data_IF_965404030106
#
_entry.id   IF_965404030106
#
_cell.length_a   1.000
_cell.length_b   1.000
_cell.length_c   1.000
_cell.angle_alpha   90.00
_cell.angle_beta   90.00
_cell.angle_gamma   90.00
#
_symmetry.space_group_name_H-M   'P 1'
#
loop_
_entity.id
_entity.type
_entity.pdbx_description
1 polymer ?
#
# COMPACT_ATOMS: atom_id res chain seq x y z
N UNK A 1 13.48 -4.50 29.43
CA UNK A 1 13.53 -4.76 30.69
C UNK A 1 14.59 -5.50 31.53
N UNK A 2 16.28 -4.96 31.71
CA UNK A 2 16.81 -5.54 32.78
C UNK A 2 16.31 -5.09 33.98
N UNK A 3 15.84 -5.57 35.19
CA UNK A 3 15.99 -5.32 36.52
C UNK A 3 17.29 -6.00 37.20
N UNK A 4 17.76 -5.04 37.83
CA UNK A 4 18.83 -5.25 38.38
C UNK A 4 18.68 -5.14 40.19
N UNK A 5 18.73 -5.77 40.82
CA UNK A 5 17.91 -5.62 42.66
C UNK A 5 18.40 -4.05 43.09
N UNK A 6 19.20 -3.23 42.41
CA UNK A 6 18.65 -1.65 43.06
C UNK A 6 18.75 -0.65 42.12
N UNK A 7 18.28 -0.73 40.67
CA UNK A 7 17.85 0.24 39.71
C UNK A 7 16.92 -0.80 38.97
N UNK A 8 15.74 -0.43 38.13
CA UNK A 8 14.87 -0.53 37.34
C UNK A 8 15.32 0.53 35.98
N UNK A 9 16.34 0.12 34.80
CA UNK A 9 16.44 1.00 33.78
C UNK A 9 15.71 0.34 32.26
N UNK A 10 15.11 1.36 31.78
CA UNK A 10 14.08 0.94 30.78
C UNK A 10 15.20 2.00 29.91
N UNK A 11 15.89 0.41 28.50
CA UNK A 11 16.36 0.62 27.46
C UNK A 11 15.70 0.77 26.32
N UNK A 12 15.31 1.98 25.50
CA UNK A 12 14.66 1.49 24.17
C UNK A 12 15.63 1.13 23.33
N UNK A 13 15.26 -0.30 22.73
CA UNK A 13 16.13 -0.68 21.54
C UNK A 13 15.82 -0.46 20.25
N UNK A 14 16.67 -0.22 19.19
CA UNK A 14 16.03 0.14 18.08
C UNK A 14 16.41 -1.16 17.41
N UNK A 15 15.58 -2.19 16.19
CA UNK A 15 16.14 -3.23 16.25
C UNK A 15 16.82 -2.83 14.48
N UNK A 16 17.64 -1.88 14.62
CA UNK A 16 18.18 -1.50 13.11
C UNK A 16 19.18 -1.71 12.42
N UNK A 17 19.40 -2.03 11.43
CA UNK A 17 21.33 -1.90 10.02
C UNK A 17 21.26 -0.74 9.32
N UNK A 18 22.71 -0.31 10.11
CA UNK A 18 23.11 0.47 8.71
C UNK A 18 23.94 0.00 8.00
N UNK A 19 23.14 0.69 6.46
CA UNK A 19 24.29 0.15 5.57
C UNK A 19 24.87 1.75 5.16
N UNK A 20 26.06 1.79 4.71
CA UNK A 20 27.00 2.87 4.51
C UNK A 20 27.66 2.86 3.45
N UNK A 21 27.86 3.58 2.29
CA UNK A 21 28.81 3.99 1.00
C UNK A 21 29.19 5.40 1.01
N UNK A 22 30.41 5.57 0.44
CA UNK A 22 30.14 7.01 -0.13
C UNK A 22 30.01 8.14 0.41
N UNK A 23 29.96 8.14 2.03
CA UNK A 23 29.67 9.55 3.26
C UNK A 23 27.81 9.06 3.15
N UNK A 24 27.37 8.29 2.49
CA UNK A 24 25.91 8.15 2.43
C UNK A 24 25.20 6.81 3.52
N UNK A 25 24.81 7.35 4.42
CA UNK A 25 24.27 6.33 5.11
C UNK A 25 22.65 5.89 5.15
N UNK A 26 22.45 4.41 5.29
CA UNK A 26 20.43 4.29 5.39
C UNK A 26 20.47 3.78 6.08
N UNK A 27 19.31 3.60 7.56
CA UNK A 27 19.15 2.86 8.11
C UNK A 27 17.47 2.31 7.88
N UNK A 28 17.87 0.61 8.45
CA UNK A 28 16.80 -0.44 7.82
C UNK A 28 16.33 -0.30 9.04
N UNK A 29 15.04 -0.90 9.22
CA UNK A 29 14.70 -0.97 10.50
C UNK A 29 13.98 -2.79 10.35
N UNK A 30 14.63 -3.53 10.67
CA UNK A 30 14.51 -5.06 10.99
C UNK A 30 13.50 -5.57 11.14
N UNK A 31 12.69 -5.03 12.08
CA UNK A 31 11.26 -5.61 12.32
C UNK A 31 10.53 -5.23 11.52
N UNK A 32 10.15 -4.32 10.66
CA UNK A 32 8.89 -3.47 10.01
C UNK A 32 8.97 -4.87 8.71
N UNK A 33 7.51 -5.07 9.04
CA UNK A 33 6.77 -6.12 8.09
C UNK A 33 5.32 -6.17 8.86
N UNK A 34 4.73 -7.01 7.92
CA UNK A 34 3.28 -7.34 8.16
C UNK A 34 3.10 -7.90 9.44
N UNK A 35 2.28 -7.10 10.23
CA UNK A 35 1.78 -7.99 11.97
C UNK A 35 0.89 -8.72 11.65
N UNK A 36 1.13 -9.83 12.49
CA UNK A 36 0.23 -10.77 12.85
C UNK A 36 -0.59 -11.12 13.95
N UNK A 37 -1.75 -10.99 14.12
CA UNK A 37 -2.72 -11.68 15.01
C UNK A 37 -3.32 -12.95 15.53
N UNK A 38 -3.29 -12.63 16.53
CA UNK A 38 -3.89 -14.76 17.09
C UNK A 38 -4.83 -14.04 18.22
N UNK A 39 -5.74 -14.71 18.38
CA UNK A 39 -6.89 -15.20 19.59
C UNK A 39 -6.09 -15.17 20.75
N UNK A 40 -6.08 -14.70 21.69
CA UNK A 40 -5.70 -15.28 23.06
C UNK A 40 -6.67 -16.28 23.73
N UNK A 41 -6.50 -17.73 24.13
CA UNK A 41 -7.05 -18.51 24.53
C UNK A 41 -7.72 -18.47 25.60
N UNK A 42 -7.35 -17.32 26.91
CA UNK A 42 -8.04 -17.21 27.97
C UNK A 42 -9.39 -15.91 27.76
N UNK A 43 -8.82 -14.84 26.78
CA UNK A 43 -9.89 -13.60 27.07
C UNK A 43 -10.23 -13.75 25.79
N UNK A 44 -10.11 -14.25 24.66
CA UNK A 44 -10.72 -14.22 23.52
C UNK A 44 -10.45 -12.92 22.34
N UNK A 45 -9.36 -11.98 23.21
CA UNK A 45 -8.87 -10.59 22.28
C UNK A 45 -7.65 -11.20 21.50
N UNK A 46 -7.64 -9.98 20.07
CA UNK A 46 -6.90 -9.73 19.64
C UNK A 46 -5.73 -9.87 20.39
N UNK A 47 -4.63 -10.66 20.02
CA UNK A 47 -2.67 -10.19 20.81
C UNK A 47 -1.97 -9.97 19.46
N UNK A 48 -0.85 -9.87 19.70
CA UNK A 48 -0.10 -9.58 18.44
C UNK A 48 0.52 -11.21 18.23
N UNK A 49 0.59 -11.91 17.12
CA UNK A 49 1.52 -13.06 17.49
C UNK A 49 3.28 -12.35 16.81
N UNK A 50 3.63 -12.49 17.72
CA UNK A 50 5.05 -11.75 17.71
C UNK A 50 5.92 -12.82 16.79
N UNK A 51 5.96 -14.36 16.99
CA UNK A 51 6.72 -14.99 16.12
C UNK A 51 6.12 -14.99 14.79
N UNK A 52 5.02 -14.67 14.39
CA UNK A 52 4.60 -14.52 12.75
C UNK A 52 5.12 -13.52 12.26
N UNK A 53 5.08 -12.35 13.30
CA UNK A 53 5.08 -10.60 12.67
C UNK A 53 6.60 -10.75 12.43
N UNK A 54 7.95 -11.14 13.63
CA UNK A 54 8.78 -11.91 13.48
C UNK A 54 9.43 -12.60 11.97
N UNK A 55 8.76 -13.57 11.83
CA UNK A 55 8.87 -14.56 10.50
C UNK A 55 8.75 -13.83 9.17
N UNK A 56 7.85 -12.85 9.10
CA UNK A 56 7.55 -11.75 8.40
C UNK A 56 8.43 -10.75 7.73
N UNK A 57 9.10 -10.22 8.74
CA UNK A 57 9.96 -9.32 8.93
C UNK A 57 11.21 -9.68 8.28
N UNK A 58 11.79 -10.88 8.92
CA UNK A 58 12.84 -11.81 8.47
C UNK A 58 12.76 -12.13 6.98
N UNK A 59 11.32 -12.68 6.40
CA UNK A 59 11.29 -12.87 4.77
C UNK A 59 11.64 -11.48 4.22
N UNK A 60 11.52 -10.52 4.71
CA UNK A 60 11.86 -9.00 4.01
C UNK A 60 13.55 -8.61 4.09
N UNK A 61 14.11 -9.46 4.96
CA UNK A 61 15.56 -8.54 5.07
C UNK A 61 16.37 -8.81 3.81
N UNK A 62 15.94 -9.67 3.22
CA UNK A 62 16.95 -9.66 2.00
C UNK A 62 16.42 -8.28 1.28
N UNK A 63 15.32 -8.08 0.83
CA UNK A 63 14.68 -7.35 -0.10
C UNK A 63 14.98 -6.02 0.65
N UNK A 64 15.26 -5.94 2.24
CA UNK A 64 15.61 -4.23 2.92
C UNK A 64 16.67 -4.37 2.67
N UNK A 65 18.15 -5.13 2.50
CA UNK A 65 18.95 -5.08 2.28
C UNK A 65 19.31 -4.47 0.69
N UNK A 66 18.90 -5.55 -0.25
CA UNK A 66 19.21 -4.90 -1.69
C UNK A 66 18.65 -3.76 -2.22
N UNK A 67 17.30 -3.43 -1.33
CA UNK A 67 16.85 -1.99 -1.61
C UNK A 67 17.96 -1.01 -1.26
N UNK A 68 18.32 -1.09 0.21
CA UNK A 68 19.36 -0.54 0.76
C UNK A 68 20.68 -0.28 0.02
N UNK A 69 21.36 -1.34 -0.29
CA UNK A 69 22.60 -1.25 -1.31
C UNK A 69 21.90 -0.36 -2.55
N UNK A 70 21.15 -1.12 -3.14
CA UNK A 70 20.49 -0.65 -4.12
C UNK A 70 20.82 0.80 -4.58
N UNK A 71 19.60 1.97 -3.54
CA UNK A 71 19.58 3.00 -3.00
C UNK A 71 21.16 3.88 -3.10
N UNK A 72 21.73 3.77 -1.98
CA UNK A 72 22.60 3.92 -1.80
C UNK A 72 24.22 4.09 -2.44
N UNK A 73 24.38 3.05 -3.86
CA UNK A 73 24.96 2.52 -5.01
C UNK A 73 24.75 3.43 -6.33
N UNK A 74 23.26 4.36 -5.94
CA UNK A 74 23.42 5.22 -7.58
C UNK A 74 23.82 6.10 -7.60
N UNK A 75 24.14 6.26 -8.88
CA UNK A 75 25.11 7.37 -8.97
C UNK A 75 24.36 8.96 -9.18
N UNK A 76 23.07 8.82 -9.14
CA UNK A 76 22.34 9.69 -9.03
C UNK A 76 21.20 9.41 -8.61
N UNK A 77 20.40 10.38 -7.48
CA UNK A 77 18.25 10.00 -7.03
C UNK A 77 17.85 10.08 -8.29
N UNK A 78 16.75 8.82 -8.65
CA UNK A 78 15.81 9.42 -9.53
C UNK A 78 14.71 10.81 -8.88
N UNK A 79 14.53 11.52 -10.21
CA UNK A 79 13.60 13.04 -9.81
C UNK A 79 12.27 13.00 -9.96
N UNK A 80 11.54 13.06 -9.07
CA UNK A 80 10.34 12.80 -8.94
C UNK A 80 9.55 14.44 -8.92
N UNK A 81 8.54 14.38 -9.66
CA UNK A 81 7.66 15.57 -10.31
C UNK A 81 6.48 15.49 -9.26
N UNK A 82 6.02 16.62 -8.72
CA UNK A 82 4.34 16.77 -7.70
C UNK A 82 3.98 17.62 -8.99
N UNK A 83 2.88 17.17 -9.57
CA UNK A 83 2.11 18.14 -10.34
C UNK A 83 1.29 18.79 -9.59
N UNK A 84 1.04 20.77 -10.12
CA UNK A 84 0.25 21.42 -9.57
C UNK A 84 -0.16 21.90 -10.52
N UNK A 85 -1.16 23.13 -10.20
CA UNK A 85 -2.25 23.63 -11.58
C UNK A 85 -3.32 23.24 -11.75
N UNK A 86 -3.82 22.24 -10.93
CA UNK A 86 -5.25 21.44 -10.76
C UNK A 86 -5.97 22.11 -9.44
N UNK A 87 -5.39 22.68 -8.58
CA UNK A 87 -5.80 22.56 -7.20
C UNK A 87 -5.54 21.19 -6.02
N UNK A 88 -4.08 20.65 -6.51
CA UNK A 88 -3.69 19.90 -5.45
C UNK A 88 -3.27 20.29 -4.07
N UNK A 89 -2.96 19.39 -3.58
CA UNK A 89 -2.80 19.95 -2.26
C UNK A 89 -1.33 20.18 -1.70
N UNK A 90 -1.08 21.49 -0.91
CA UNK A 90 0.39 21.83 -0.87
C UNK A 90 0.28 22.56 0.53
N UNK A 91 -0.23 21.58 1.60
CA UNK A 91 -0.83 22.27 2.86
C UNK A 91 0.29 21.30 4.02
N UNK A 92 0.04 20.88 4.95
CA UNK A 92 0.56 20.07 6.07
C UNK A 92 0.11 18.77 5.68
N UNK A 93 -1.02 18.76 5.02
CA UNK A 93 -1.66 17.41 4.87
C UNK A 93 -0.69 17.22 3.59
N UNK A 94 0.33 17.50 3.22
CA UNK A 94 1.35 16.38 2.03
C UNK A 94 2.76 16.58 2.78
N UNK A 95 2.78 16.92 3.87
CA UNK A 95 4.05 17.09 4.65
C UNK A 95 5.10 15.56 4.82
N UNK A 96 4.06 14.28 5.10
CA UNK A 96 5.00 13.27 5.22
C UNK A 96 4.95 12.87 3.76
N UNK A 97 4.00 13.03 2.57
CA UNK A 97 4.62 12.76 1.41
C UNK A 97 5.90 13.31 1.22
N UNK A 98 6.00 14.67 1.28
CA UNK A 98 7.30 15.47 0.80
C UNK A 98 8.54 14.97 1.49
N UNK A 99 8.23 14.26 2.96
CA UNK A 99 9.26 13.59 3.45
C UNK A 99 9.81 12.32 2.79
N UNK A 100 8.70 12.00 2.41
CA UNK A 100 9.01 10.47 1.82
C UNK A 100 9.84 10.55 0.46
N UNK A 101 9.41 11.74 -0.53
CA UNK A 101 10.24 12.16 -1.61
C UNK A 101 11.74 13.12 -1.29
N UNK A 102 11.56 13.77 -0.28
CA UNK A 102 13.02 14.19 -0.06
C UNK A 102 14.22 13.40 0.36
N UNK A 103 13.50 12.13 1.22
CA UNK A 103 14.78 11.24 1.63
C UNK A 103 15.56 10.80 0.36
N UNK A 104 14.89 9.90 -0.53
CA UNK A 104 15.21 9.00 -1.37
C UNK A 104 15.43 9.65 -3.15
N UNK A 105 14.86 10.71 -3.01
CA UNK A 105 14.21 11.25 -4.37
C UNK A 105 14.98 12.57 -4.40
N UNK A 106 15.04 13.35 -5.90
CA UNK A 106 14.96 14.71 -6.29
C UNK A 106 14.03 14.88 -6.59
N UNK A 107 13.38 15.73 -5.48
CA UNK A 107 11.59 16.36 -5.53
C UNK A 107 11.46 17.37 -6.04
N UNK A 108 10.87 17.64 -7.00
CA UNK A 108 10.40 19.10 -7.57
C UNK A 108 8.84 19.29 -8.16
N UNK A 109 8.37 20.71 -8.03
CA UNK A 109 7.06 21.18 -8.69
C UNK A 109 6.96 20.68 -9.73
N UNK A 110 5.78 20.68 -10.40
CA UNK A 110 5.91 20.92 -11.90
C UNK A 110 4.29 21.55 -12.61
N UNK A 111 4.11 22.71 -12.43
CA UNK A 111 3.38 23.59 -12.83
C UNK A 111 2.58 23.12 -14.01
N UNK A 112 1.93 22.57 -13.49
CA UNK A 112 1.50 22.03 -15.59
C UNK A 112 1.00 23.49 -16.44
N UNK A 113 0.32 24.38 -15.92
CA UNK A 113 -0.14 25.67 -16.34
C UNK A 113 1.02 26.70 -17.08
N UNK A 114 1.84 26.41 -16.41
CA UNK A 114 3.04 27.65 -16.45
C UNK A 114 4.03 26.78 -17.25
N UNK A 115 4.48 25.48 -16.73
CA UNK A 115 5.25 24.78 -18.08
C UNK A 115 4.57 24.40 -19.04
N UNK A 116 5.66 25.03 -20.81
CA UNK A 116 5.25 24.30 -21.78
C UNK A 116 5.30 22.85 -22.01
N UNK A 117 5.82 22.26 -20.90
CA UNK A 117 6.25 20.68 -21.39
C UNK A 117 6.28 20.10 -19.99
N UNK A 118 6.29 18.80 -19.63
CA UNK A 118 6.99 18.21 -18.46
C UNK A 118 8.24 17.90 -18.64
N UNK A 119 8.92 18.13 -18.17
CA UNK A 119 10.96 17.61 -18.06
C UNK A 119 10.40 15.97 -18.28
N UNK A 120 11.72 15.60 -18.99
CA UNK A 120 12.08 14.41 -19.55
C UNK A 120 13.05 13.78 -18.55
N UNK A 121 13.80 14.43 -17.08
CA UNK A 121 14.28 14.18 -16.79
C UNK A 121 13.36 13.83 -15.96
N UNK A 122 12.74 13.75 -15.52
CA UNK A 122 11.68 13.16 -14.25
C UNK A 122 11.02 12.08 -14.90
N UNK A 123 11.61 10.91 -13.73
CA UNK A 123 11.62 9.76 -13.62
C UNK A 123 9.66 9.02 -13.72
N UNK A 124 8.97 9.76 -12.94
CA UNK A 124 7.99 9.66 -12.05
C UNK A 124 7.00 10.75 -11.92
N UNK A 125 5.68 11.10 -12.23
CA UNK A 125 4.81 12.24 -12.66
C UNK A 125 3.69 12.01 -11.13
N UNK A 126 3.78 12.63 -10.17
CA UNK A 126 2.80 12.45 -8.81
C UNK A 126 1.72 13.34 -9.59
N UNK A 127 0.64 12.85 -9.06
CA UNK A 127 -1.01 13.51 -9.44
C UNK A 127 -2.12 13.29 -8.19
N UNK A 128 -2.10 14.03 -7.61
CA UNK A 128 -2.40 13.61 -6.31
C UNK A 128 -4.01 14.51 -5.64
N UNK A 129 -4.95 14.22 -5.57
CA UNK A 129 -6.12 15.02 -4.92
C UNK A 129 -6.52 16.30 -5.65
N UNK A 130 -6.39 15.90 -7.45
CA UNK A 130 -6.60 17.59 -8.16
C UNK A 130 -7.76 17.87 -7.69
N UNK A 131 -8.35 19.07 -7.69
CA UNK A 131 -9.61 20.08 -7.19
C UNK A 131 -10.39 20.43 -8.19
N UNK A 132 -9.93 21.05 -9.33
CA UNK A 132 -10.37 21.97 -10.58
C UNK A 132 -10.18 20.97 -11.90
N UNK A 133 -10.78 20.96 -12.77
CA UNK A 133 -10.62 20.73 -14.22
C UNK A 133 -9.42 20.99 -14.70
N UNK A 134 -9.12 19.44 -15.40
CA UNK A 134 -7.81 19.77 -16.57
C UNK A 134 -8.03 20.47 -17.82
N UNK A 135 -7.01 21.08 -18.01
CA UNK A 135 -7.42 21.98 -19.88
C UNK A 135 -7.07 20.74 -20.72
N UNK A 136 -7.59 21.08 -21.93
CA UNK A 136 -6.94 19.88 -23.00
C UNK A 136 -5.34 20.16 -23.25
N UNK A 137 -4.89 21.45 -22.82
CA UNK A 137 -3.47 21.52 -22.98
C UNK A 137 -2.74 20.76 -21.98
N UNK A 138 -2.99 21.01 -20.85
CA UNK A 138 -2.57 19.99 -19.76
C UNK A 138 -2.53 18.72 -19.84
N UNK A 139 -3.86 18.10 -20.15
CA UNK A 139 -3.95 16.82 -20.58
C UNK A 139 -3.25 16.13 -21.44
N UNK A 140 -3.03 16.73 -22.83
CA UNK A 140 -2.05 16.67 -23.79
C UNK A 140 -0.49 16.94 -23.65
N UNK A 141 -0.03 17.91 -21.87
CA UNK A 141 1.46 17.61 -21.91
C UNK A 141 1.82 16.25 -20.84
N UNK A 142 0.71 16.05 -20.20
CA UNK A 142 1.11 14.01 -19.18
C UNK A 142 0.68 13.61 -20.57
N UNK A 143 -0.10 13.56 -21.73
CA UNK A 143 -0.15 12.57 -22.78
C UNK A 143 1.07 12.15 -23.57
N UNK A 144 2.13 13.15 -24.05
CA UNK A 144 2.49 13.10 -24.22
C UNK A 144 4.14 13.22 -23.67
N UNK A 145 4.03 13.34 -21.91
CA UNK A 145 5.07 13.05 -20.86
C UNK A 145 5.08 11.66 -21.10
N UNK A 146 3.87 10.77 -21.22
CA UNK A 146 3.69 9.62 -21.09
C UNK A 146 4.19 9.02 -22.33
N UNK A 147 3.61 9.22 -23.44
CA UNK A 147 4.25 8.87 -25.08
C UNK A 147 5.80 8.97 -24.50
N UNK A 148 6.38 9.82 -24.02
CA UNK A 148 8.27 9.47 -24.26
C UNK A 148 8.31 8.53 -22.93
N UNK A 149 7.86 7.57 -22.47
CA UNK A 149 8.04 6.90 -21.51
C UNK A 149 8.08 7.60 -20.33
N UNK A 150 7.45 8.49 -19.73
CA UNK A 150 7.06 8.96 -18.37
C UNK A 150 6.17 8.00 -17.78
N UNK A 151 6.34 7.75 -16.24
CA UNK A 151 5.48 7.32 -15.40
C UNK A 151 4.76 8.01 -14.35
N UNK A 152 3.48 7.79 -14.56
CA UNK A 152 2.39 8.74 -13.94
C UNK A 152 1.90 7.52 -12.73
N UNK A 153 1.44 8.68 -11.83
CA UNK A 153 0.83 8.07 -10.12
C UNK A 153 -0.05 8.84 -10.03
N UNK A 154 -1.29 8.34 -9.75
CA UNK A 154 -2.46 9.02 -9.98
C UNK A 154 -3.31 8.58 -8.68
N UNK A 155 -3.51 9.78 -7.79
CA UNK A 155 -4.19 9.22 -6.77
C UNK A 155 -5.26 10.89 -6.91
N UNK A 156 -6.42 10.03 -7.04
CA UNK A 156 -7.36 11.28 -7.31
C UNK A 156 -9.15 10.68 -6.80
N UNK A 157 -9.38 11.87 -6.44
CA UNK A 157 -11.16 11.66 -5.75
C UNK A 157 -11.82 12.31 -7.19
N UNK A 158 -12.68 12.00 -7.86
CA UNK A 158 -13.78 11.92 -8.50
C UNK A 158 -14.59 12.69 -8.53
N UNK A 159 -15.37 12.56 -6.81
CA UNK A 159 -15.70 12.97 -6.54
C UNK A 159 -15.58 14.17 -4.99
N UNK A 160 -16.03 14.93 -4.86
CA UNK A 160 -15.81 15.93 -3.61
C UNK A 160 -16.91 15.39 -2.45
N UNK A 161 -16.07 14.72 -1.74
CA UNK A 161 -16.25 14.08 -0.38
C UNK A 161 -15.62 14.37 0.81
N UNK A 162 -15.42 15.49 1.93
CA UNK A 162 -14.61 16.26 2.66
C UNK A 162 -15.10 15.96 4.34
N UNK A 163 -13.91 15.24 4.95
CA UNK A 163 -14.02 15.54 6.20
C UNK A 163 -14.50 16.59 7.17
N UNK A 164 -13.66 17.66 6.36
CA UNK A 164 -14.18 18.88 7.40
C UNK A 164 -15.89 19.22 7.25
N UNK A 165 -16.01 19.22 6.15
CA UNK A 165 -17.84 19.09 6.18
C UNK A 165 -18.70 18.39 6.98
N UNK A 166 -18.05 17.44 7.32
CA UNK A 166 -18.51 16.45 8.11
C UNK A 166 -18.55 16.85 9.52
N UNK A 167 -17.53 17.26 9.81
CA UNK A 167 -17.21 17.30 11.52
C UNK A 167 -17.80 19.11 11.44
N UNK A 168 -18.15 19.62 10.90
CA UNK A 168 -18.70 21.13 11.03
C UNK A 168 -20.06 20.93 11.02
N UNK A 169 -21.10 19.64 9.93
CA UNK A 169 -22.30 20.14 9.77
C UNK A 169 -23.18 18.73 9.73
N UNK A 170 -22.37 17.90 10.38
CA UNK A 170 -22.73 16.90 10.49
C UNK A 170 -23.22 15.54 9.40
N UNK A 171 -23.05 16.66 8.14
CA UNK A 171 -23.69 16.30 6.56
C UNK A 171 -22.63 16.67 6.09
N UNK A 172 -22.44 16.00 4.60
CA UNK A 172 -21.62 16.38 3.48
C UNK A 172 -22.45 15.70 2.14
N UNK A 173 -22.41 16.44 1.14
CA UNK A 173 -22.58 16.18 -0.52
C UNK A 173 -22.10 15.51 -0.98
N UNK A 174 -21.75 14.37 -1.41
CA UNK A 174 -20.78 13.82 -2.52
C UNK A 174 -21.38 13.65 -3.80
N UNK A 175 -20.70 15.04 -4.72
CA UNK A 175 -20.77 15.19 -5.96
C UNK A 175 -19.44 14.81 -6.72
N UNK A 176 -19.66 14.79 -8.59
CA UNK A 176 -18.44 15.15 -9.45
C UNK A 176 -17.90 16.54 -9.18
N UNK A 177 -16.87 16.01 -9.30
CA UNK A 177 -15.78 17.35 -9.40
C UNK A 177 -15.38 17.78 -10.66
N UNK A 178 -15.82 17.19 -11.77
CA UNK A 178 -15.60 17.31 -13.18
C UNK A 178 -14.61 17.62 -13.81
N UNK A 179 -13.39 16.60 -13.19
CA UNK A 179 -11.76 16.81 -13.24
C UNK A 179 -11.44 16.27 -14.37
N UNK A 180 -12.46 15.96 -15.75
CA UNK A 180 -12.11 16.27 -17.05
C UNK A 180 -10.54 15.60 -17.69
N UNK A 181 -10.69 14.23 -16.75
CA UNK A 181 -9.31 13.38 -17.22
C UNK A 181 -9.95 11.75 -17.73
N UNK A 182 -11.22 11.92 -17.69
CA UNK A 182 -11.99 10.16 -17.94
C UNK A 182 -11.74 10.23 -19.22
N UNK A 183 -11.69 10.93 -19.87
CA UNK A 183 -11.40 10.61 -21.59
C UNK A 183 -9.60 9.77 -21.51
N UNK A 184 -8.84 10.59 -20.88
CA UNK A 184 -7.40 10.43 -21.02
C UNK A 184 -7.08 8.51 -20.26
N UNK A 185 -8.00 8.42 -19.03
CA UNK A 185 -7.74 7.20 -18.18
C UNK A 185 -8.61 6.02 -19.20
N UNK A 186 -9.65 6.47 -19.45
CA UNK A 186 -10.67 5.79 -20.41
C UNK A 186 -9.39 5.06 -21.83
N UNK A 187 -9.03 5.83 -22.34
CA UNK A 187 -8.29 5.80 -23.71
C UNK A 187 -6.75 4.88 -22.97
N UNK A 188 -6.33 4.94 -21.55
CA UNK A 188 -5.30 4.25 -20.79
C UNK A 188 -5.92 2.49 -20.50
N UNK A 189 -7.26 2.65 -20.09
CA UNK A 189 -7.78 1.49 -20.09
C UNK A 189 -8.41 1.17 -18.85
N UNK A 190 -8.29 2.23 -18.04
CA UNK A 190 -9.09 2.57 -16.36
C UNK A 190 -10.58 3.50 -16.16
N UNK A 191 -11.63 2.97 -15.96
CA UNK A 191 -12.37 4.29 -15.44
C UNK A 191 -12.62 4.34 -14.03
N UNK A 192 -12.31 5.63 -13.65
CA UNK A 192 -13.17 5.95 -12.30
C UNK A 192 -14.26 6.27 -12.24
N UNK A 193 -15.16 5.46 -11.54
CA UNK A 193 -16.70 5.75 -11.37
C UNK A 193 -16.82 6.64 -10.50
N UNK A 194 -18.35 7.36 -11.05
CA UNK A 194 -19.27 8.80 -9.44
C UNK A 194 -19.67 7.98 -8.90
N UNK A 195 -18.88 6.78 -8.01
CA UNK A 195 -19.15 6.35 -6.69
C UNK A 195 -18.73 6.32 -5.44
N UNK A 196 -19.16 5.90 -4.19
CA UNK A 196 -18.39 5.96 -3.09
C UNK A 196 -18.56 4.24 -2.89
N UNK A 197 -17.30 4.09 -2.89
CA UNK A 197 -16.89 2.63 -1.97
C UNK A 197 -17.18 2.79 -0.57
N UNK A 198 -18.32 1.82 0.09
CA UNK A 198 -18.42 1.31 1.51
C UNK A 198 -17.74 0.16 1.88
N UNK A 199 -17.09 -0.20 3.07
CA UNK A 199 -16.92 -1.32 3.06
C UNK A 199 -16.82 -1.71 4.88
N UNK A 200 -17.42 -2.99 4.87
CA UNK A 200 -17.58 -3.43 6.27
C UNK A 200 -16.87 -3.83 7.11
N UNK A 201 -15.48 -3.90 6.25
CA UNK A 201 -13.87 -3.37 6.95
C UNK A 201 -13.15 -2.06 6.27
N UNK A 202 -13.42 -1.03 7.71
CA UNK A 202 -13.63 0.17 7.54
C UNK A 202 -12.66 0.81 8.71
N UNK A 203 -12.53 1.79 8.85
CA UNK A 203 -11.38 2.42 10.09
C UNK A 203 -12.58 3.28 10.86
N UNK A 204 -12.57 2.94 11.98
CA UNK A 204 -13.65 3.54 12.73
C UNK A 204 -13.64 5.29 13.28
N UNK A 205 -14.62 5.83 13.51
CA UNK A 205 -14.70 7.36 13.78
C UNK A 205 -15.22 7.71 14.85
N UNK A 206 -14.84 8.59 16.35
CA UNK A 206 -15.57 8.80 17.27
C UNK A 206 -16.68 9.90 17.09
N UNK A 207 -17.46 9.03 17.40
CA UNK A 207 -18.84 9.73 16.93
C UNK A 207 -19.62 9.67 18.78
N UNK A 208 -20.81 11.07 18.71
CA UNK A 208 -21.57 10.77 20.41
C UNK A 208 -22.93 10.06 19.90
N UNK A 209 -22.77 8.91 20.52
CA UNK A 209 -23.78 8.08 20.82
C UNK A 209 -24.57 8.49 21.83
N UNK A 210 -24.95 9.36 22.27
CA UNK A 210 -25.90 9.68 23.43
C UNK A 210 -25.06 10.78 24.79
N UNK A 211 -25.77 11.07 25.57
CA UNK A 211 -25.55 11.91 26.85
C UNK A 211 -25.71 11.41 28.30
N UNK A 212 -24.61 11.31 29.04
CA UNK A 212 -24.55 10.99 30.37
C UNK A 212 -24.53 11.99 31.34
N UNK A 213 -25.17 12.53 32.03
CA UNK A 213 -25.39 13.57 32.40
C UNK A 213 -25.45 14.87 31.32
N UNK A 214 -24.50 15.77 31.53
CA UNK A 214 -24.08 16.88 31.19
C UNK A 214 -23.21 16.91 29.63
N UNK A 215 -22.68 15.32 30.06
CA UNK A 215 -21.27 15.05 28.92
C UNK A 215 -21.30 13.78 27.75
N UNK A 216 -21.49 14.30 26.51
CA UNK A 216 -21.66 13.70 25.61
C UNK A 216 -20.54 12.13 25.72
N UNK A 217 -21.46 11.34 25.55
CA UNK A 217 -20.81 9.89 25.50
C UNK A 217 -20.26 9.60 24.05
N UNK A 218 -18.87 9.35 23.91
CA UNK A 218 -18.37 9.07 22.53
C UNK A 218 -18.10 7.60 22.65
N UNK A 219 -18.32 6.82 21.79
CA UNK A 219 -18.20 5.36 21.22
C UNK A 219 -16.93 5.85 19.75
N UNK A 220 -16.31 4.01 18.78
CA UNK A 220 -15.79 4.17 18.15
C UNK A 220 -16.89 3.42 17.52
N UNK A 221 -17.23 4.05 16.37
CA UNK A 221 -18.33 3.21 15.57
C UNK A 221 -17.97 3.44 14.02
N UNK A 222 -17.80 2.09 13.21
CA UNK A 222 -17.48 1.81 12.07
C UNK A 222 -17.94 3.06 11.06
N UNK A 223 -16.59 3.28 10.04
CA UNK A 223 -16.79 4.21 9.15
C UNK A 223 -16.92 3.88 8.22
N UNK A 224 -17.73 3.58 7.95
CA UNK A 224 -17.90 2.58 6.38
C UNK A 224 -17.19 3.28 4.86
N UNK A 225 -17.32 4.80 4.87
CA UNK A 225 -16.77 5.52 4.33
C UNK A 225 -15.11 5.46 3.86
N UNK A 226 -14.66 4.74 5.17
CA UNK A 226 -13.19 4.93 5.04
C UNK A 226 -12.79 3.44 5.02
N UNK A 227 -13.09 3.31 3.75
CA UNK A 227 -12.62 1.16 3.95
C UNK A 227 -10.59 1.40 4.19
N UNK A 228 -11.13 0.11 4.81
CA UNK A 228 -9.11 -0.89 4.64
C UNK A 228 -9.32 -1.49 3.46
N UNK A 229 -8.33 -0.78 2.22
CA UNK A 229 -8.35 -1.66 1.21
C UNK A 229 -7.25 -2.99 1.32
N UNK A 230 -7.35 -3.66 0.76
CA UNK A 230 -7.33 -5.14 1.19
C UNK A 230 -6.16 -4.94 -0.37
N UNK A 231 -4.56 -5.14 0.13
CA UNK A 231 -3.50 -5.81 -1.12
C UNK A 231 -3.19 -6.92 -1.76
N UNK A 232 -3.02 -6.86 -3.06
CA UNK A 232 -3.17 -8.18 -3.69
C UNK A 232 -2.03 -9.15 -2.95
N UNK A 233 -2.02 -10.28 -3.00
CA UNK A 233 -0.92 -10.81 -2.50
C UNK A 233 -0.19 -11.82 -3.91
N UNK A 234 -0.31 -11.15 -5.15
CA UNK A 234 -0.03 -11.75 -5.98
C UNK A 234 1.17 -10.97 -6.75
N UNK A 235 0.90 -9.33 -6.38
CA UNK A 235 1.99 -8.39 -6.91
C UNK A 235 3.00 -8.32 -5.89
N UNK A 236 4.31 -8.10 -6.45
CA UNK A 236 5.27 -7.76 -5.59
C UNK A 236 5.30 -6.47 -5.11
N UNK A 237 4.62 -5.82 -5.55
CA UNK A 237 4.41 -4.39 -5.03
C UNK A 237 3.63 -4.04 -3.53
N UNK A 238 2.73 -4.87 -3.73
CA UNK A 238 0.97 -5.05 -2.60
C UNK A 238 1.10 -6.49 -1.50
N UNK A 239 2.61 -7.40 -2.28
CA UNK A 239 3.04 -8.48 -1.32
C UNK A 239 3.39 -8.03 0.02
N UNK A 240 2.49 -8.93 1.10
CA UNK A 240 3.37 -8.79 2.14
C UNK A 240 2.83 -7.46 3.03
N UNK A 241 1.87 -6.86 2.59
CA UNK A 241 1.44 -5.54 3.28
C UNK A 241 0.36 -5.63 3.95
N UNK A 242 0.20 -4.67 5.04
CA UNK A 242 -1.27 -4.82 5.64
C UNK A 242 -2.09 -3.89 4.76
N UNK A 243 -3.33 -4.05 5.24
CA UNK A 243 -4.55 -3.13 4.43
C UNK A 243 -4.21 -1.70 4.13
N UNK A 244 -4.60 -0.64 3.02
CA UNK A 244 -4.27 1.01 2.82
C UNK A 244 -5.68 1.43 3.68
N UNK A 245 -5.75 2.55 4.27
CA UNK A 245 -6.98 2.81 4.89
C UNK A 245 -7.03 4.09 3.51
N UNK A 246 -8.13 4.32 3.07
CA UNK A 246 -8.81 5.50 1.92
C UNK A 246 -9.96 5.64 2.63
N UNK A 247 -10.33 7.06 2.13
CA UNK A 247 -11.45 7.97 2.62
C UNK A 247 -12.24 8.08 1.79
N UNK A 248 -13.51 8.38 1.53
CA UNK A 248 -14.08 8.57 0.56
C UNK A 248 -13.95 7.58 -0.87
N UNK A 249 -13.26 7.11 -0.70
CA UNK A 249 -12.83 6.08 -2.23
C UNK A 249 -13.96 5.96 -3.42
N UNK A 250 -13.35 5.97 -4.56
CA UNK A 250 -14.35 5.97 -5.84
C UNK A 250 -14.17 4.05 -6.12
N UNK A 251 -14.53 3.73 -6.97
CA UNK A 251 -14.53 2.49 -7.36
C UNK A 251 -13.88 2.64 -9.06
N UNK A 252 -12.76 1.54 -9.59
CA UNK A 252 -12.20 1.75 -10.46
C UNK A 252 -12.77 0.69 -10.98
N UNK A 253 -13.32 0.36 -12.53
CA UNK A 253 -13.51 -0.14 -13.98
C UNK A 253 -12.48 -0.07 -14.88
N UNK A 254 -11.92 -1.69 -15.24
CA UNK A 254 -11.41 -1.75 -16.26
C UNK A 254 -11.75 -1.71 -17.60
N UNK A 255 -11.16 -1.36 -18.83
CA UNK A 255 -11.67 -0.47 -19.88
C UNK A 255 -10.68 -1.07 -21.31
N UNK A 256 -10.97 -1.98 -21.73
CA UNK A 256 -10.43 -2.48 -23.14
C UNK A 256 -9.65 -1.44 -23.31
N UNK A 257 -8.44 -1.63 -23.76
CA UNK A 257 -7.28 -1.33 -24.19
C UNK A 257 -6.27 -2.39 -24.91
N UNK A 258 -5.72 -1.79 -25.95
CA UNK A 258 -5.19 -2.77 -26.90
C UNK A 258 -3.31 -2.76 -25.96
N UNK A 259 -2.71 -3.51 -26.00
CA UNK A 259 -1.39 -3.74 -25.61
C UNK A 259 -0.94 -3.28 -23.92
N UNK A 260 -2.36 -2.95 -23.32
CA UNK A 260 -1.87 -2.66 -22.13
C UNK A 260 -3.04 -3.73 -20.78
N UNK A 261 -1.64 -4.25 -19.63
CA UNK A 261 -2.15 -5.14 -19.09
C UNK A 261 -2.45 -4.48 -17.71
N UNK A 262 -3.42 -5.06 -17.31
CA UNK A 262 -3.91 -4.30 -15.79
C UNK A 262 -4.06 -5.28 -14.84
N UNK A 263 -3.43 -5.10 -13.30
CA UNK A 263 -2.66 -5.87 -12.55
C UNK A 263 -3.43 -4.49 -11.30
N UNK A 264 -4.75 -5.24 -10.83
CA UNK A 264 -5.25 -4.50 -9.65
C UNK A 264 -4.44 -5.13 -8.16
N UNK A 265 -4.52 -3.71 -7.74
CA UNK A 265 -3.32 -3.77 -6.81
C UNK A 265 -4.33 -3.48 -5.26
N UNK A 266 -5.08 -2.64 -5.23
CA UNK A 266 -5.95 -2.46 -3.98
C UNK A 266 -7.42 -3.08 -4.50
N UNK A 267 -7.98 -3.89 -3.26
CA UNK A 267 -10.00 -4.25 -3.70
C UNK A 267 -10.50 -4.30 -2.39
N UNK A 268 -11.73 -3.68 -2.47
CA UNK A 268 -12.38 -3.83 -0.93
C UNK A 268 -12.11 -5.29 -0.64
N UNK A 269 -13.24 -5.37 0.74
CA UNK A 269 -13.10 -6.57 1.39
C UNK A 269 -14.44 -7.36 0.60
N UNK A 270 -14.45 -8.43 1.11
CA UNK A 270 -15.76 -9.46 0.61
C UNK A 270 -16.90 -8.75 1.18
N UNK A 271 -17.16 -7.78 1.56
CA UNK A 271 -18.47 -7.40 2.41
C UNK A 271 -18.44 -5.64 2.00
N UNK A 272 -18.28 -5.65 0.40
CA UNK A 272 -18.76 -3.76 0.14
C UNK A 272 -20.09 -3.51 -0.45
N UNK A 273 -20.10 -2.46 -0.35
CA UNK A 273 -21.24 -1.66 -1.21
C UNK A 273 -20.82 -0.64 -2.03
N UNK A 274 -21.49 -0.10 -3.26
CA UNK A 274 -21.46 0.94 -3.65
C UNK A 274 -22.63 2.15 -3.76
N UNK A 275 -22.23 3.47 -3.37
CA UNK A 275 -23.37 4.39 -3.34
C UNK A 275 -23.16 5.50 -4.76
N UNK A 276 -24.03 5.39 -5.33
CA UNK A 276 -23.57 6.45 -6.67
C UNK A 276 -24.08 7.73 -6.34
N UNK A 277 -23.50 8.75 -6.81
CA UNK A 277 -23.92 10.11 -6.47
C UNK A 277 -24.46 10.73 -7.53
N UNK A 278 -25.38 12.39 -7.41
CA UNK A 278 -24.66 12.73 -6.09
C UNK A 278 -25.57 12.13 -4.58
N UNK A 279 -24.99 12.24 -3.60
CA UNK A 279 -25.41 11.41 -2.80
C UNK A 279 -25.15 12.11 -1.40
N UNK A 280 -25.77 11.98 -0.40
CA UNK A 280 -26.00 13.19 1.61
C UNK A 280 -25.09 11.39 2.37
N UNK A 281 -24.02 12.29 2.70
CA UNK A 281 -23.39 11.61 3.69
C UNK A 281 -23.74 12.25 4.80
N UNK A 282 -24.59 10.81 5.60
CA UNK A 282 -25.01 11.70 7.25
C UNK A 282 -24.34 11.05 8.29
N UNK A 283 -23.34 11.60 9.39
CA UNK A 283 -22.94 10.91 10.43
C UNK A 283 -24.26 10.59 11.86
N UNK A 284 -25.22 10.98 11.19
CA UNK A 284 -26.66 9.94 11.99
C UNK A 284 -27.10 8.63 11.28
N UNK A 285 -27.15 8.68 10.42
CA UNK A 285 -27.27 7.68 9.56
C UNK A 285 -26.26 6.13 9.89
N UNK A 286 -24.74 6.78 10.40
CA UNK A 286 -23.92 6.01 10.72
C UNK A 286 -24.03 5.54 11.85
N UNK A 287 -25.13 6.31 12.67
CA UNK A 287 -25.40 5.21 14.15
C UNK A 287 -26.58 4.33 13.96
N UNK A 288 -27.23 3.75 12.91
CA UNK A 288 -28.27 2.75 12.84
C UNK A 288 -27.33 1.82 12.56
N UNK A 289 -27.88 0.42 12.65
CA UNK A 289 -27.12 -0.82 12.31
C UNK A 289 -27.27 -1.21 10.67
N UNK A 290 -26.46 -1.02 9.92
CA UNK A 290 -26.70 -1.17 8.34
C UNK A 290 -26.77 -2.55 8.50
N UNK A 291 -27.80 -2.88 7.89
CA UNK A 291 -28.21 -4.21 7.17
C UNK A 291 -26.84 -5.03 6.21
N UNK A 292 -26.27 -5.58 7.23
CA UNK A 292 -25.18 -6.17 6.49
C UNK A 292 -25.29 -6.73 5.15
N UNK A 293 -26.16 -7.28 5.05
CA UNK A 293 -26.77 -8.35 3.48
C UNK A 293 -26.80 -7.02 2.36
N UNK A 294 -26.77 -5.82 2.70
CA UNK A 294 -26.66 -4.47 1.79
C UNK A 294 -25.03 -4.36 1.04
N UNK A 295 -24.34 -5.50 1.75
CA UNK A 295 -22.54 -5.41 1.30
C UNK A 295 -22.70 -6.65 0.87
N UNK A 296 -23.15 -6.61 -0.22
CA UNK A 296 -22.93 -7.88 -1.18
C UNK A 296 -22.23 -8.22 -2.24
N UNK A 297 -21.11 -6.92 -2.65
CA UNK A 297 -19.85 -6.81 -3.41
C UNK A 297 -19.04 -7.15 -2.57
N UNK A 298 -17.62 -7.94 -3.83
CA UNK A 298 -16.53 -8.75 -3.59
C UNK A 298 -15.60 -8.13 -4.13
N UNK A 299 -14.41 -7.40 -3.85
CA UNK A 299 -13.43 -7.69 -4.43
C UNK A 299 -13.62 -6.44 -5.29
N UNK A 300 -13.91 -4.81 -4.68
CA UNK A 300 -14.09 -3.97 -6.23
C UNK A 300 -13.30 -3.46 -5.82
N UNK A 301 -12.25 -3.01 -7.27
CA UNK A 301 -11.07 -2.34 -7.22
C UNK A 301 -11.00 -1.38 -6.94
N UNK A 302 -9.76 -0.77 -6.62
CA UNK A 302 -9.99 0.67 -5.82
C UNK A 302 -8.24 1.48 -6.23
N UNK A 303 -7.54 -0.13 -6.87
CA UNK A 303 -6.31 0.67 -7.37
C UNK A 303 -6.04 -0.15 -8.42
N UNK A 304 -5.42 0.47 -9.49
CA UNK A 304 -5.49 -0.51 -10.66
C UNK A 304 -3.82 0.06 -11.13
N UNK A 305 -2.82 -1.30 -11.53
CA UNK A 305 -1.41 -0.64 -12.43
C UNK A 305 -1.44 -1.26 -13.43
N UNK A 306 -1.28 -0.15 -14.91
CA UNK A 306 -1.09 -0.73 -15.73
C UNK A 306 -0.25 -0.76 -16.72
N UNK A 307 0.75 -1.39 -16.79
CA UNK A 307 2.20 -1.45 -17.69
C UNK A 307 1.67 -2.68 -19.35
N UNK A 308 2.69 -1.61 -19.97
CA UNK A 308 2.56 -1.86 -21.64
C UNK A 308 2.58 -0.73 -22.63
N UNK A 309 2.30 -1.27 -24.27
CA UNK A 309 2.45 -0.12 -24.56
C UNK A 309 1.28 1.09 -25.25
N UNK A 310 0.90 2.18 -24.24
CA UNK A 310 0.25 3.59 -24.63
C UNK A 310 -0.11 4.06 -26.29
N UNK A 311 -1.41 4.39 -26.28
CA UNK A 311 -1.43 4.72 -27.10
C UNK A 311 -1.83 6.40 -27.35
N UNK A 312 -1.83 7.14 -27.73
CA UNK A 312 -2.14 8.48 -27.28
C UNK A 312 -3.55 8.97 -27.56
N UNK A 313 -4.12 9.70 -26.47
CA UNK A 313 -5.23 10.23 -27.04
C UNK A 313 -5.63 11.60 -28.39
N UNK A 314 -4.50 11.99 -27.95
CA UNK A 314 -4.05 12.96 -29.34
C UNK A 314 -3.70 13.01 -30.37
N UNK A 315 -3.48 11.53 -30.97
CA UNK A 315 -3.56 11.10 -32.36
C UNK A 315 -3.93 11.63 -33.46
N UNK A 316 -5.04 11.94 -33.15
CA UNK A 316 -5.58 12.93 -34.41
C UNK A 316 -6.36 13.80 -33.68
N UNK A 317 -5.93 14.74 -32.81
CA UNK A 317 -6.68 15.22 -32.45
C UNK A 317 -5.77 16.65 -31.94
N UNK A 318 -4.38 17.10 -32.20
CA UNK A 318 -3.43 17.87 -32.56
C UNK A 318 -3.19 18.52 -33.69
N UNK A 319 -3.19 19.62 -33.83
CA UNK A 319 -2.85 20.44 -35.30
C UNK A 319 -1.34 20.42 -35.47
N UNK A 320 -0.73 20.33 -36.15
CA UNK A 320 0.77 20.60 -36.83
C UNK A 320 1.06 21.70 -35.99
N UNK A 321 0.86 22.90 -35.69
CA UNK A 321 1.63 23.73 -34.96
C UNK A 321 1.52 23.25 -33.53
N UNK A 322 0.98 22.68 -32.89
CA UNK A 322 0.88 22.08 -31.74
C UNK A 322 1.89 20.78 -31.12
N UNK A 323 1.72 19.76 -32.52
CA UNK A 323 2.76 18.83 -32.72
C UNK A 323 4.41 19.48 -33.07
N UNK A 324 4.40 20.22 -33.76
CA UNK A 324 5.45 20.92 -34.06
C UNK A 324 6.36 21.55 -32.71
N UNK A 325 6.16 22.18 -31.94
CA UNK A 325 6.21 22.43 -30.61
C UNK A 325 6.29 21.31 -29.47
N UNK A 326 5.84 20.06 -29.63
CA UNK A 326 6.46 19.01 -28.81
C UNK A 326 7.49 17.79 -30.05
N UNK A 327 7.88 18.08 -30.93
CA UNK A 327 8.87 17.91 -31.38
C UNK A 327 10.04 18.92 -31.62
N UNK A 328 9.88 19.99 -31.58
CA UNK A 328 10.91 20.69 -30.83
C UNK A 328 11.59 20.58 -29.17
N UNK A 329 10.53 19.96 -28.34
CA UNK A 329 10.77 20.09 -27.38
C UNK A 329 11.65 18.40 -26.74
N UNK A 330 10.80 17.19 -27.22
CA UNK A 330 11.00 16.23 -27.10
C UNK A 330 11.74 15.28 -28.21
N UNK A 331 12.51 15.77 -29.42
CA UNK A 331 12.55 15.24 -30.37
C UNK A 331 11.37 14.47 -31.53
N UNK A 332 10.05 14.68 -30.90
CA UNK A 332 9.43 13.84 -31.58
C UNK A 332 7.62 14.34 -31.35
N UNK A 333 6.83 14.09 -31.74
CA UNK A 333 5.20 13.85 -31.11
C UNK A 333 5.20 12.50 -31.67
N UNK A 334 5.14 11.82 -30.52
CA UNK A 334 4.48 10.31 -30.20
C UNK A 334 2.77 9.89 -30.30
N UNK A 335 2.61 8.92 -30.99
CA UNK A 335 1.45 8.39 -30.80
C UNK A 335 1.25 7.40 -30.45
N UNK A 336 2.36 6.68 -30.08
CA UNK A 336 2.24 5.67 -29.11
C UNK A 336 3.93 5.61 -28.07
N UNK A 337 3.38 5.10 -26.34
CA UNK A 337 4.88 4.79 -25.98
C UNK A 337 6.05 4.51 -26.52
N UNK A 338 6.99 5.39 -26.32
CA UNK A 338 8.52 4.99 -26.66
C UNK A 338 8.89 3.70 -26.06
N UNK A 339 8.36 3.27 -24.87
CA UNK A 339 8.99 1.77 -24.58
C UNK A 339 7.56 1.22 -23.61
N UNK A 340 7.78 0.00 -23.27
CA UNK A 340 6.75 -0.66 -22.40
C UNK A 340 6.42 0.38 -21.04
N UNK A 341 5.19 1.43 -20.86
CA UNK A 341 4.88 2.54 -20.18
C UNK A 341 4.25 1.75 -19.19
N UNK A 342 4.31 2.30 -17.88
CA UNK A 342 4.11 2.24 -16.38
C UNK A 342 3.07 3.23 -15.78
N UNK A 343 1.65 3.12 -15.49
CA UNK A 343 0.54 3.74 -14.49
C UNK A 343 0.01 3.55 -13.65
N UNK A 344 0.20 4.16 -12.43
CA UNK A 344 -0.80 3.54 -11.56
C UNK A 344 -2.04 4.31 -11.42
N UNK A 345 -3.03 3.77 -11.03
CA UNK A 345 -4.48 4.64 -11.06
C UNK A 345 -4.71 4.15 -9.67
N UNK A 346 -5.46 5.14 -8.45
CA UNK A 346 -5.60 5.30 -7.51
C UNK A 346 -7.08 5.76 -7.37
N UNK A 347 -8.29 5.46 -6.81
CA UNK A 347 -9.29 6.31 -7.09
C UNK A 347 -9.73 7.07 -5.47
N UNK A 348 -8.65 7.16 -4.86
CA UNK A 348 -8.35 8.38 -3.61
C UNK A 348 -7.37 9.63 -3.49
N UNK A 349 -7.53 10.04 -3.62
CA UNK A 349 -6.18 10.82 -3.06
C UNK A 349 -5.64 10.92 -2.27
N UNK A 350 -6.47 10.72 -1.04
CA UNK A 350 -6.06 10.59 0.59
C UNK A 350 -5.16 9.74 0.91
N UNK A 351 -4.64 8.78 0.50
CA UNK A 351 -3.85 7.36 0.59
C UNK A 351 -2.74 8.05 0.71
N UNK A 352 -2.08 8.71 -0.21
CA UNK A 352 -0.52 9.49 -0.15
C UNK A 352 -0.52 10.68 1.07
N UNK A 353 -2.13 11.39 1.36
CA UNK A 353 -1.58 12.37 2.12
C UNK A 353 -1.39 12.08 4.00
N UNK A 354 -1.52 13.01 4.63
CA UNK A 354 -1.56 13.15 5.78
C UNK A 354 -2.68 14.29 6.66
N UNK A 355 -2.89 13.35 7.52
CA UNK A 355 -4.06 14.12 8.62
C UNK A 355 -2.71 14.92 9.43
N UNK A 356 -3.33 15.96 10.30
CA UNK A 356 -2.27 17.11 10.96
C UNK A 356 -2.90 17.01 12.13
N UNK A 357 -2.07 18.11 13.33
CA UNK A 357 -2.56 18.46 14.37
C UNK A 357 -2.05 19.53 14.77
N UNK A 358 -2.05 20.64 15.09
CA UNK A 358 -1.58 22.15 15.38
C UNK A 358 -0.17 22.00 15.88
N UNK A 359 0.00 21.13 16.02
CA UNK A 359 1.77 20.68 16.57
C UNK A 359 2.91 20.04 15.36
N UNK A 360 1.81 19.08 15.07
CA UNK A 360 2.58 17.63 14.16
C UNK A 360 1.58 17.44 13.26
N UNK A 361 2.16 17.01 12.05
CA UNK A 361 1.87 15.85 10.83
C UNK A 361 1.76 14.72 11.15
N UNK A 362 1.02 13.96 11.27
CA UNK A 362 0.41 12.62 11.50
C UNK A 362 0.85 11.38 10.15
N UNK A 363 1.15 10.57 11.14
CA UNK A 363 1.56 9.49 9.78
C UNK A 363 0.60 9.48 8.68
N UNK A 364 0.81 9.06 7.54
CA UNK A 364 0.19 8.48 6.39
C UNK A 364 -0.79 6.94 7.13
N UNK A 365 -1.96 7.29 6.48
CA UNK A 365 -2.49 6.45 6.65
C UNK A 365 -3.36 6.01 8.50
N UNK A 366 -3.04 7.34 9.51
CA UNK A 366 -3.16 7.24 10.20
C UNK A 366 -4.57 7.22 11.47
N UNK A 367 -4.70 6.58 11.56
CA UNK A 367 -6.70 6.29 12.46
C UNK A 367 -6.10 6.73 14.01
N UNK A 368 -7.07 7.97 13.74
CA UNK A 368 -7.09 8.44 15.58
C UNK A 368 -7.74 7.81 15.90
N UNK A 369 -9.13 6.86 15.60
CA UNK A 369 -9.48 6.21 16.87
C UNK A 369 -8.90 4.78 17.41
N UNK A 370 -7.74 3.76 15.96
CA UNK A 370 -7.04 3.07 16.64
C UNK A 370 -5.69 3.45 17.08
N UNK A 371 -5.61 4.77 16.89
CA UNK A 371 -4.03 4.78 16.86
C UNK A 371 -2.69 4.18 16.76
N UNK A 372 -3.31 3.87 15.50
CA UNK A 372 -2.47 3.23 14.79
C UNK A 372 -2.15 3.64 12.97
N UNK A 373 -0.95 3.36 12.66
CA UNK A 373 -0.73 3.59 11.00
C UNK A 373 -1.00 2.29 10.32
N UNK A 374 -2.20 2.27 9.14
CA UNK A 374 -1.83 1.49 8.21
C UNK A 374 -0.68 1.66 7.00
N UNK A 375 -0.77 0.48 6.14
CA UNK A 375 0.73 0.51 5.23
C UNK A 375 0.52 1.49 3.89
N UNK A 376 -0.23 3.13 4.37
CA UNK A 376 -0.68 3.94 3.20
C UNK A 376 1.52 4.13 2.88
N UNK A 377 2.13 4.36 3.79
CA UNK A 377 3.44 5.26 3.27
C UNK A 377 3.78 3.85 2.42
N UNK A 378 3.83 2.72 3.12
CA UNK A 378 4.59 1.34 2.46
C UNK A 378 4.16 1.73 1.08
N UNK A 379 2.76 1.66 0.73
CA UNK A 379 2.33 1.49 -0.60
C UNK A 379 2.86 2.55 -1.51
N UNK A 380 2.90 3.40 -1.67
CA UNK A 380 3.86 5.12 -1.27
C UNK A 380 5.43 4.64 -2.50
N UNK A 381 6.28 4.04 -1.32
CA UNK A 381 7.52 3.62 -0.99
C UNK A 381 7.39 2.76 -1.96
N UNK A 382 6.76 1.56 -2.03
CA UNK A 382 6.69 0.60 -2.92
C UNK A 382 6.39 0.67 -3.90
N UNK A 383 5.58 1.64 -4.42
CA UNK A 383 5.51 2.27 -5.81
C UNK A 383 6.27 2.94 -6.42
N UNK A 384 6.69 3.96 -5.59
CA UNK A 384 7.90 4.59 -6.11
C UNK A 384 9.61 4.29 -6.84
N UNK A 385 9.37 2.79 -5.70
CA UNK A 385 10.48 2.29 -6.24
C UNK A 385 10.59 1.03 -7.40
N UNK A 386 9.10 0.96 -7.68
CA UNK A 386 8.57 -0.21 -8.64
C UNK A 386 8.74 1.08 -9.95
N UNK A 387 8.25 1.82 -9.72
CA UNK A 387 8.74 3.31 -10.94
C UNK A 387 9.85 3.52 -11.60
N UNK A 388 10.39 3.63 -10.54
CA UNK A 388 11.62 4.04 -10.36
C UNK A 388 12.96 3.21 -10.63
N UNK A 389 12.84 1.93 -10.92
CA UNK A 389 13.55 1.02 -11.77
C UNK A 389 14.00 0.01 -10.55
N UNK A 390 13.62 -0.34 -9.81
CA UNK A 390 13.39 -0.99 -8.74
C UNK A 390 12.60 -2.39 -8.76
N UNK A 391 12.55 -2.37 -9.75
CA UNK A 391 11.28 -3.68 -9.92
C UNK A 391 12.09 -5.13 -10.15
N UNK A 392 12.96 -5.63 -10.33
CA UNK A 392 13.72 -7.12 -9.73
C UNK A 392 14.01 -7.23 -8.56
N UNK A 393 14.43 -6.17 -7.58
CA UNK A 393 14.36 -6.24 -6.39
C UNK A 393 13.64 -6.24 -5.43
N UNK A 394 12.08 -5.69 -5.77
CA UNK A 394 10.68 -5.72 -5.50
C UNK A 394 10.67 -7.34 -5.73
N UNK A 395 10.82 -8.21 -6.34
CA UNK A 395 10.44 -9.39 -6.69
C UNK A 395 11.30 -10.01 -5.30
N UNK A 396 12.24 -10.07 -5.15
CA UNK A 396 12.83 -10.53 -3.71
C UNK A 396 11.66 -10.69 -2.54
N UNK A 397 10.42 -9.52 -2.31
CA UNK A 397 9.72 -9.63 -2.01
C UNK A 397 8.91 -11.15 -1.49
N UNK A 398 8.80 -11.53 -3.08
CA UNK A 398 7.83 -13.13 -3.31
C UNK A 398 8.44 -14.05 -2.50
N UNK A 399 9.68 -14.29 -1.84
CA UNK A 399 10.31 -15.00 -1.28
C UNK A 399 9.65 -15.20 0.07
N UNK A 400 8.74 -16.57 0.02
CA UNK A 400 8.56 -17.14 1.48
C UNK A 400 9.29 -17.57 2.33
N UNK A 401 9.97 -17.33 3.53
CA UNK A 401 10.13 -17.82 4.35
C UNK A 401 9.59 -18.39 5.55
N UNK A 402 8.72 -19.98 4.98
CA UNK A 402 7.86 -20.57 5.77
C UNK A 402 8.40 -21.03 6.72
N UNK A 403 8.79 -20.31 7.75
CA UNK A 403 9.48 -21.10 9.44
C UNK A 403 8.03 -21.65 9.32
N UNK A 404 8.46 -23.28 9.69
CA UNK A 404 7.64 -24.15 9.99
C UNK A 404 7.69 -24.12 11.65
N UNK A 405 7.49 -22.93 12.35
CA UNK A 405 6.50 -22.86 14.01
C UNK A 405 6.32 -24.25 14.12
N UNK A 406 6.68 -25.05 15.57
CA UNK A 406 6.28 -25.98 15.84
C UNK A 406 4.81 -25.69 16.60
N UNK A 407 3.81 -25.90 16.22
CA UNK A 407 2.45 -26.26 16.82
C UNK A 407 2.28 -26.54 18.13
N UNK A 408 2.46 -24.97 19.33
CA UNK A 408 2.73 -24.84 20.48
C UNK A 408 1.73 -25.52 21.20
N UNK A 409 0.42 -25.74 20.85
CA UNK A 409 -0.31 -26.63 21.33
C UNK A 409 0.09 -27.81 21.11
N UNK A 410 -0.31 -28.80 20.11
CA UNK A 410 -0.17 -29.95 19.81
C UNK A 410 1.83 -30.44 20.45
N UNK A 411 2.11 -29.77 20.87
CA UNK A 411 3.95 -30.17 22.01
C UNK A 411 3.89 -29.75 22.72
N UNK A 412 2.80 -29.20 23.58
CA UNK A 412 2.33 -29.32 25.05
C UNK A 412 1.46 -30.60 25.36
N UNK A 413 0.31 -31.17 24.10
CA UNK A 413 -0.57 -31.53 24.32
C UNK A 413 0.03 -33.52 24.23
N UNK A 414 1.01 -33.35 23.14
CA UNK A 414 1.76 -34.56 22.89
C UNK A 414 3.54 -34.77 23.49
N UNK A 415 3.57 -33.71 24.18
CA UNK A 415 5.22 -33.29 24.58
C UNK A 415 5.71 -35.04 25.54
N UNK A 416 5.37 -35.48 26.35
CA UNK A 416 5.26 -37.04 26.34
C UNK A 416 5.42 -38.04 25.66
N UNK A 417 4.48 -38.20 24.84
CA UNK A 417 4.74 -38.89 23.45
C UNK A 417 5.79 -39.19 22.78
N UNK A 418 5.77 -37.70 22.13
CA UNK A 418 7.20 -37.30 21.39
C UNK A 418 8.74 -37.72 22.08
N UNK A 419 8.72 -37.41 23.79
CA UNK A 419 9.88 -37.59 24.37
C UNK A 419 9.87 -39.46 24.20
N UNK A 420 8.63 -39.93 25.00
CA UNK A 420 9.06 -41.10 24.87
C UNK A 420 9.41 -42.05 23.58
N UNK A 421 9.20 -41.19 22.17
CA UNK A 421 9.74 -42.06 20.99
C UNK A 421 11.03 -41.48 20.37
N UNK A 422 11.34 -40.00 20.85
CA UNK A 422 13.06 -40.11 20.64
C UNK A 422 13.87 -41.01 21.61
N UNK A 423 13.44 -41.46 22.55
CA UNK A 423 14.34 -41.69 23.56
C UNK A 423 14.34 -43.11 23.21
N UNK A 424 13.48 -44.24 23.38
CA UNK A 424 12.84 -45.18 23.25
C UNK A 424 13.17 -45.83 21.76
N UNK A 425 12.81 -45.39 21.00
CA UNK A 425 13.14 -46.16 19.29
C UNK A 425 14.72 -45.56 18.94
N UNK A 426 15.37 -45.28 19.42
CA UNK A 426 16.87 -45.54 19.29
C UNK A 426 17.36 -45.99 19.63
N UNK A 427 17.24 -46.75 21.13
CA UNK A 427 17.53 -47.54 22.49
C UNK A 427 16.88 -48.76 21.58
N UNK A 428 16.24 -48.61 21.20
CA UNK A 428 15.22 -50.43 20.74
C UNK A 428 15.62 -50.68 18.93
N UNK A 429 16.46 -49.87 18.35
CA UNK A 429 17.46 -50.21 17.32
C UNK A 429 18.37 -50.48 17.57
N UNK A 430 18.98 -49.48 18.34
CA UNK A 430 20.30 -50.43 18.98
C UNK A 430 20.30 -52.12 19.65
N UNK A 431 19.23 -51.72 20.31
CA UNK A 431 18.96 -53.26 20.61
C UNK A 431 18.56 -54.32 19.82
N UNK A 432 17.92 -53.98 18.77
CA UNK A 432 17.87 -55.32 18.11
C UNK A 432 18.53 -55.27 17.02
N UNK A 433 19.49 -54.36 16.99
CA UNK A 433 21.07 -54.43 15.44
C UNK A 433 21.64 -55.11 16.56
N UNK A 434 21.96 -55.04 17.73
CA UNK A 434 23.02 -56.20 18.63
C UNK A 434 22.53 -57.46 18.76
N UNK A 435 21.33 -57.33 18.70
CA UNK A 435 20.58 -58.83 18.55
C UNK A 435 20.89 -59.22 17.03
N UNK A 436 20.07 -58.65 16.33
CA UNK A 436 20.64 -59.22 14.71
C UNK A 436 22.08 -59.56 14.47
N UNK A 437 23.14 -58.48 14.71
CA UNK A 437 24.78 -58.71 14.91
C UNK A 437 24.80 -59.90 15.34
N UNK A 438 24.53 -60.25 16.30
CA UNK A 438 24.85 -61.56 17.35
C UNK A 438 24.35 -62.48 16.63
N UNK A 439 23.51 -62.98 16.62
CA UNK A 439 22.88 -64.05 15.42
C UNK A 439 23.48 -64.24 14.41
N UNK A 440 23.96 -62.98 13.60
CA UNK A 440 25.05 -62.85 12.04
C UNK A 440 26.05 -63.79 12.51
N UNK A 441 26.83 -63.19 13.56
CA UNK A 441 28.04 -63.47 14.01
C UNK A 441 28.10 -65.25 14.97
N UNK A 442 27.03 -65.25 14.93
CA UNK A 442 27.09 -67.16 15.89
C UNK A 442 26.86 -67.67 14.26
N UNK A 443 25.92 -67.28 13.38
CA UNK A 443 26.08 -68.02 12.33
C UNK A 443 26.80 -68.32 11.22
N UNK A 444 27.71 -66.90 11.32
CA UNK A 444 29.67 -67.31 10.17
C UNK A 444 30.22 -67.84 11.31
N UNK A 445 30.45 -67.95 12.98
CA UNK A 445 31.51 -68.40 13.46
C UNK A 445 30.92 -70.02 13.90
N UNK A 446 29.68 -70.40 13.71
CA UNK A 446 29.20 -71.78 14.47
C UNK A 446 29.38 -72.76 13.37
N UNK A 447 29.70 -72.66 12.00
CA UNK A 447 30.25 -73.54 10.90
C UNK A 447 31.47 -74.36 11.34
N UNK A 448 31.35 -75.85 11.47
CA UNK A 448 32.21 -76.40 11.67
C UNK A 448 33.18 -76.18 10.76
#
# INVERSE_FOLDING_TARGET
VQQNEESSSQRLVYPAALVSSGGKTISIDLLSGKTEYTRDPLTGRLVNDDARSIGNAEALLEFKFASAISKITRPAQPAIGYLIGNGQPMGPETQKLVEVLSTDYTFGLVDINKNAFIPSQISALLIVKPTTPFSDSAKRKIDQYIMQGGKVLWFVDQLYAEKDSLAITAKTVAYDRGLNIDDLLFKYGVRINRDLLQDLQSDFSKMVVGVSGDKPQLADVPFNYYPLLTPSSKHPLTRNMEPVLAQFCNTIDTVKASGIQKTILLTSSMNAKTLNTPAVISLDELKTIERPELYNKKNIPAAILLEGSFQSLYTYRTDAATQDSFKKYYGNFRTTSASEGCQLVVADGDVVLNDYTRESALPMGFSRSQETSFSNKQFLENTLEYMTGLKDILSLRNREIRVRLLDKAKLSEQKLFWQIINVAVPLLLVVLGGIGFSFWRQRIYSLP
#
